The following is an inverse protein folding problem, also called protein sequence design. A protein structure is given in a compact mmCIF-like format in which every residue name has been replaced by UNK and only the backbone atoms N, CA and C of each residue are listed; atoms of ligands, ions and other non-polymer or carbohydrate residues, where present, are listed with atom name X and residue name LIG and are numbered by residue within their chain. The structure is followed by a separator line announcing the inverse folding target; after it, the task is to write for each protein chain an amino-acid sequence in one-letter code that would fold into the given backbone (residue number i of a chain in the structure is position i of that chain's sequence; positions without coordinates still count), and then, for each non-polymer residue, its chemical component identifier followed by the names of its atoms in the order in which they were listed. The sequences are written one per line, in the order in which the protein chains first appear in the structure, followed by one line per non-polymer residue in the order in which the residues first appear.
data_IF_297490996431
#
_entry.id   IF_297490996431
#
_cell.length_a   1.000
_cell.length_b   1.000
_cell.length_c   1.000
_cell.angle_alpha   90.00
_cell.angle_beta   90.00
_cell.angle_gamma   90.00
#
_symmetry.space_group_name_H-M   'P 1'
#
loop_
_entity.id
_entity.type
_entity.pdbx_description
1 polymer ?
#
# COMPACT_ATOMS: atom_id res chain seq x y z
N UNK A 1 4.28 -19.17 -4.06
CA UNK A 1 3.82 -17.97 -2.97
C UNK A 1 4.58 -16.98 -3.61
N UNK A 2 6.40 -16.87 -2.68
CA UNK A 2 6.88 -15.70 -3.04
C UNK A 2 6.70 -15.16 -4.46
N UNK A 3 7.63 -16.64 -5.66
CA UNK A 3 7.86 -15.90 -6.74
C UNK A 3 6.82 -15.06 -7.57
N UNK A 4 5.50 -15.58 -6.98
CA UNK A 4 4.13 -14.56 -8.07
C UNK A 4 3.93 -13.41 -7.29
N UNK A 5 4.00 -13.19 -6.08
CA UNK A 5 4.31 -11.96 -5.63
C UNK A 5 5.58 -11.27 -6.05
N UNK A 6 6.35 -11.49 -6.04
CA UNK A 6 7.25 -10.51 -6.98
C UNK A 6 6.95 -10.44 -8.92
N UNK A 7 6.56 -11.46 -9.37
CA UNK A 7 6.13 -11.26 -10.54
C UNK A 7 4.70 -10.59 -10.97
N UNK A 8 3.79 -10.45 -10.10
CA UNK A 8 2.76 -9.24 -9.48
C UNK A 8 3.46 -8.19 -9.46
N UNK A 9 4.47 -8.05 -8.76
CA UNK A 9 4.82 -6.63 -8.02
C UNK A 9 5.46 -5.68 -9.41
N UNK A 10 6.45 -7.05 -10.27
CA UNK A 10 7.04 -6.08 -11.33
C UNK A 10 6.07 -5.59 -12.33
N UNK A 11 4.77 -6.86 -12.65
CA UNK A 11 3.94 -6.47 -13.58
C UNK A 11 2.98 -4.85 -13.16
N UNK A 12 2.83 -4.79 -12.01
CA UNK A 12 2.33 -3.31 -11.28
C UNK A 12 2.92 -2.89 -11.75
N UNK A 13 4.56 -2.67 -10.93
CA UNK A 13 5.40 -1.65 -11.68
C UNK A 13 5.66 -1.06 -13.26
N UNK A 14 5.70 -1.74 -14.36
CA UNK A 14 5.04 -1.67 -15.67
C UNK A 14 4.20 -1.45 -16.11
N UNK A 15 2.98 -1.64 -15.44
CA UNK A 15 1.55 -0.84 -15.97
C UNK A 15 1.01 0.23 -15.14
N UNK A 16 2.12 0.56 -14.29
CA UNK A 16 1.61 1.88 -13.70
C UNK A 16 2.97 2.61 -13.43
N UNK A 17 2.63 3.82 -14.01
CA UNK A 17 4.07 4.65 -14.51
C UNK A 17 4.39 5.56 -13.12
N UNK A 18 3.05 5.71 -12.26
CA UNK A 18 3.13 6.72 -10.75
C UNK A 18 4.26 5.54 -10.22
N UNK A 19 4.44 4.21 -10.27
CA UNK A 19 5.05 3.45 -9.28
C UNK A 19 6.25 3.62 -9.34
N UNK A 20 6.93 4.19 -10.70
CA UNK A 20 8.29 4.77 -11.22
C UNK A 20 8.61 6.24 -11.55
N UNK A 21 7.84 6.64 -11.23
CA UNK A 21 7.99 8.40 -11.39
C UNK A 21 9.06 8.73 -10.95
N UNK A 22 9.83 9.57 -11.33
CA UNK A 22 11.09 10.39 -11.10
C UNK A 22 10.82 11.50 -9.97
N UNK A 23 9.66 12.32 -10.42
CA UNK A 23 9.31 13.19 -9.30
C UNK A 23 9.06 12.56 -7.72
N UNK A 24 9.52 13.31 -6.92
CA UNK A 24 9.40 13.32 -5.51
C UNK A 24 9.13 14.27 -4.46
N UNK A 25 8.82 15.62 -5.36
CA UNK A 25 7.77 16.68 -4.62
C UNK A 25 6.51 16.19 -4.50
N UNK A 26 6.04 15.18 -5.02
CA UNK A 26 4.61 15.36 -4.44
C UNK A 26 4.22 13.79 -3.50
N UNK A 27 5.66 13.09 -3.54
CA UNK A 27 5.75 11.74 -2.66
C UNK A 27 5.85 12.20 -1.10
N UNK A 28 5.35 11.36 -0.34
CA UNK A 28 5.49 11.22 1.09
C UNK A 28 5.56 10.37 1.72
N UNK A 29 6.49 9.54 2.54
CA UNK A 29 6.45 8.55 3.17
C UNK A 29 6.60 8.75 4.37
N UNK A 30 5.65 8.19 5.82
CA UNK A 30 5.67 8.20 6.54
C UNK A 30 5.80 6.93 7.71
N UNK A 31 6.57 6.89 8.15
CA UNK A 31 7.04 5.81 9.71
C UNK A 31 6.25 6.34 10.75
N UNK A 32 5.61 5.48 11.08
CA UNK A 32 5.12 5.69 12.49
C UNK A 32 5.37 4.57 13.53
N UNK A 33 6.14 5.04 14.17
CA UNK A 33 7.14 3.70 15.04
C UNK A 33 5.75 3.50 16.07
N UNK A 34 4.91 4.03 16.96
CA UNK A 34 3.81 3.79 17.62
C UNK A 34 3.01 2.99 17.29
N UNK A 35 2.74 2.88 15.95
CA UNK A 35 1.63 1.81 15.49
C UNK A 35 2.05 0.88 14.42
N UNK A 36 3.68 0.91 14.26
CA UNK A 36 4.43 0.25 13.66
C UNK A 36 4.37 0.31 12.21
N UNK A 37 3.28 0.95 11.48
CA UNK A 37 3.11 0.96 10.16
C UNK A 37 3.88 2.05 9.20
N UNK A 38 4.93 1.61 7.88
CA UNK A 38 4.85 2.61 6.98
C UNK A 38 3.97 2.69 5.84
N UNK A 39 3.80 4.01 5.71
CA UNK A 39 3.08 4.19 4.68
C UNK A 39 3.84 5.37 3.28
N UNK A 40 3.80 4.91 2.32
CA UNK A 40 4.02 5.57 1.27
C UNK A 40 3.23 6.05 0.31
N UNK A 41 2.79 7.45 -0.15
CA UNK A 41 1.90 8.08 -1.10
C UNK A 41 2.63 9.21 -2.05
N UNK A 42 1.81 8.63 -3.32
CA UNK A 42 2.58 9.52 -4.81
C UNK A 42 1.32 9.30 -5.48
N UNK A 43 0.90 10.82 -5.86
CA UNK A 43 0.39 11.03 -6.51
C UNK A 43 -1.41 10.30 -6.14
N UNK A 44 -2.14 9.35 -6.87
CA UNK A 44 -3.40 8.17 -6.44
C UNK A 44 -3.06 7.13 -5.83
N UNK A 45 -1.87 7.20 -5.43
CA UNK A 45 -1.30 5.78 -5.39
C UNK A 45 -0.73 5.50 -3.66
N UNK A 46 -1.55 4.36 -2.93
CA UNK A 46 -0.58 4.47 -1.44
C UNK A 46 -0.07 2.85 -1.37
N UNK A 47 1.36 3.10 -0.82
CA UNK A 47 1.77 1.79 -0.43
C UNK A 47 1.94 1.24 1.00
N UNK A 48 1.13 0.68 1.85
CA UNK A 48 1.35 0.57 2.73
C UNK A 48 1.81 -0.62 3.40
N UNK A 49 2.21 -0.50 4.40
CA UNK A 49 3.01 -1.94 5.35
C UNK A 49 2.64 -1.66 6.92
N UNK A 50 2.53 -3.04 7.28
CA UNK A 50 2.28 -3.15 8.63
C UNK A 50 3.26 -4.26 9.21
N UNK A 51 4.05 -3.67 10.51
CA UNK A 51 5.13 -4.09 10.63
C UNK A 51 4.76 -4.49 12.47
N UNK A 52 3.37 -4.41 12.75
CA UNK A 52 3.05 -4.65 13.69
C UNK A 52 2.37 -5.92 13.90
N UNK A 53 2.18 -6.61 15.29
CA UNK A 53 1.39 -8.00 15.23
C UNK A 53 -0.28 -8.14 15.11
N UNK A 54 -0.63 -6.62 14.71
CA UNK A 54 -1.52 -6.57 14.94
C UNK A 54 -2.41 -6.06 13.50
N UNK A 55 -3.51 -6.24 13.48
CA UNK A 55 -4.40 -5.67 12.82
C UNK A 55 -4.20 -3.83 12.93
N UNK A 56 -4.44 -2.96 11.62
CA UNK A 56 -4.21 -1.89 11.53
C UNK A 56 -4.85 -0.98 10.25
N UNK A 57 -5.62 -0.14 10.88
CA UNK A 57 -6.60 0.72 9.29
C UNK A 57 -5.30 1.76 8.98
N UNK A 58 -5.50 1.80 7.87
CA UNK A 58 -4.63 3.34 7.52
C UNK A 58 -5.18 3.87 6.96
N UNK A 59 -5.83 5.24 7.18
CA UNK A 59 -6.37 5.81 6.76
C UNK A 59 -6.24 6.30 4.75
N UNK A 60 -7.16 6.47 4.02
CA UNK A 60 -7.19 6.40 2.35
C UNK A 60 -7.16 8.06 2.26
N UNK A 61 -7.92 8.57 2.69
CA UNK A 61 -9.13 9.65 2.40
C UNK A 61 -9.94 9.21 1.79
N UNK A 62 -11.02 10.22 1.22
CA UNK A 62 -12.43 10.49 0.43
C UNK A 62 -11.94 9.93 -1.01
N UNK A 63 -12.51 9.03 -1.57
CA UNK A 63 -12.54 8.84 -2.84
C UNK A 63 -12.82 6.94 -3.34
N UNK A 64 -12.83 6.73 -4.49
CA UNK A 64 -12.75 5.13 -4.90
C UNK A 64 -11.26 4.91 -4.60
N UNK A 65 -11.58 4.23 -4.00
CA UNK A 65 -9.98 3.12 -3.77
C UNK A 65 -9.80 1.75 -4.24
N UNK A 66 -8.68 1.25 -4.99
CA UNK A 66 -8.96 -0.14 -5.70
C UNK A 66 -7.91 -0.38 -5.05
N UNK A 67 -7.52 -2.00 -4.86
CA UNK A 67 -6.35 -2.81 -4.13
C UNK A 67 -5.98 -3.41 -4.98
N UNK A 68 -4.84 -2.77 -5.56
CA UNK A 68 -4.00 -3.07 -6.66
C UNK A 68 -3.16 -4.67 -6.17
N UNK A 69 -2.59 -4.72 -5.35
CA UNK A 69 -1.81 -5.65 -4.67
C UNK A 69 -1.82 -5.79 -3.41
N UNK A 70 -1.99 -7.35 -2.69
CA UNK A 70 -1.69 -7.46 -1.48
C UNK A 70 -1.11 -8.55 -0.77
N UNK A 71 -0.05 -8.58 -0.15
CA UNK A 71 0.75 -9.76 0.58
C UNK A 71 -0.74 -10.94 1.22
N UNK A 72 -0.08 -12.10 1.65
CA UNK A 72 -0.57 -13.60 1.18
C UNK A 72 -1.74 -13.43 2.22
N UNK A 73 -1.30 -12.47 3.36
CA UNK A 73 -2.71 -12.13 4.07
C UNK A 73 -3.58 -10.89 3.50
N UNK A 74 -4.68 -11.17 3.42
CA UNK A 74 -5.14 -10.19 2.31
C UNK A 74 -5.78 -8.96 3.28
N UNK A 75 -5.10 -7.75 2.89
CA UNK A 75 -5.81 -6.59 3.04
C UNK A 75 -7.07 -5.99 2.72
N UNK A 76 -7.87 -5.18 3.46
CA UNK A 76 -9.31 -5.23 2.70
C UNK A 76 -9.34 -3.79 2.47
N UNK A 77 -10.26 -2.94 1.51
CA UNK A 77 -10.46 -1.78 2.04
C UNK A 77 -11.75 -1.34 2.02
N UNK A 78 -12.06 -0.71 2.58
CA UNK A 78 -13.30 -0.26 3.53
C UNK A 78 -13.31 1.12 3.38
N UNK A 79 -14.05 1.82 2.12
CA UNK A 79 -14.39 2.93 1.78
C UNK A 79 -13.17 3.90 1.82
N UNK A 80 -13.05 4.75 3.02
CA UNK A 80 -11.86 5.09 3.05
C UNK A 80 -10.44 4.90 3.92
N UNK A 81 -10.51 3.41 4.19
CA UNK A 81 -9.99 3.10 4.96
C UNK A 81 -9.20 1.59 4.24
N UNK A 82 -7.35 1.39 4.42
CA UNK A 82 -6.72 0.24 4.18
C UNK A 82 -6.76 -0.42 5.36
N UNK A 83 -7.49 -1.75 5.67
CA UNK A 83 -7.59 -2.64 6.95
C UNK A 83 -6.54 -3.43 6.48
N UNK A 84 -5.39 -3.31 7.15
CA UNK A 84 -3.88 -4.34 7.46
C UNK A 84 -3.70 -5.23 8.12
N UNK A 85 -4.02 -6.33 7.72
CA UNK A 85 -3.35 -7.43 8.57
C UNK A 85 -1.89 -7.54 9.28
N UNK A 86 -1.23 -8.30 10.54
CA UNK A 86 -0.46 -8.41 10.91
C UNK A 86 0.79 -8.50 10.15
N UNK A 87 2.19 -8.14 9.80
CA UNK A 87 2.67 -8.44 8.98
C UNK A 87 2.31 -8.50 7.43
N UNK A 88 1.49 -7.41 7.16
CA UNK A 88 0.53 -7.64 5.83
C UNK A 88 1.35 -6.36 5.14
N UNK A 89 1.52 -6.11 3.39
CA UNK A 89 1.18 -4.69 2.73
C UNK A 89 0.89 -5.13 1.98
N UNK A 90 0.21 -4.02 1.24
CA UNK A 90 -0.88 -3.58 0.20
C UNK A 90 -0.08 -2.19 -0.47
N UNK A 91 -0.94 -2.71 -1.92
CA UNK A 91 -0.61 -1.33 -3.21
C UNK A 91 -2.06 -1.01 -3.32
N UNK A 92 -2.56 0.33 -3.28
CA UNK A 92 -3.49 0.42 -3.24
C UNK A 92 -3.65 2.33 -4.02
N UNK A 93 -4.25 2.52 -5.57
CA UNK A 93 -4.71 3.59 -6.31
C UNK A 93 -6.20 3.99 -6.02
N UNK A 94 -5.75 5.20 -5.79
CA UNK A 94 -7.41 6.08 -6.39
C UNK A 94 -7.73 5.89 -7.72
#
# INVERSE_FOLDING_TARGET
VVLDAYRRLVALRRARPEVTDPDLRSVSAVADEERRVFTLRRGGLVVAVNFSEVEVPVDLGPGDHQLLFTTPSPAVVDRTALILPAHGGAVVAR
#
